data_IF_509184350541
#
_entry.id   IF_509184350541
#
_cell.length_a   1.000
_cell.length_b   1.000
_cell.length_c   1.000
_cell.angle_alpha   90.00
_cell.angle_beta   90.00
_cell.angle_gamma   90.00
#
_symmetry.space_group_name_H-M   'P 1'
#
loop_
_entity.id
_entity.type
_entity.pdbx_description
1 polymer ?
#
# COMPACT_ATOMS: atom_id res chain seq x y z
N UNK A 1 -24.90 -7.49 -27.50
CA UNK A 1 -24.03 -7.76 -27.87
C UNK A 1 -23.22 -7.78 -27.97
N UNK A 2 -23.28 -7.61 -27.74
CA UNK A 2 -22.43 -7.38 -27.83
C UNK A 2 -21.97 -6.84 -27.52
N UNK A 3 -21.96 -7.14 -27.79
CA UNK A 3 -21.09 -7.08 -27.86
C UNK A 3 -19.95 -6.50 -27.57
N UNK A 4 -20.30 -6.14 -27.24
CA UNK A 4 -19.66 -6.07 -27.09
C UNK A 4 -18.67 -6.46 -27.19
N UNK A 5 -18.64 -6.28 -26.64
CA UNK A 5 -17.82 -6.79 -26.75
C UNK A 5 -16.75 -6.18 -26.67
N UNK A 6 -16.45 -6.01 -26.66
CA UNK A 6 -15.99 -5.54 -26.55
C UNK A 6 -14.62 -5.59 -26.83
N UNK A 7 -14.36 -4.99 -27.02
CA UNK A 7 -13.07 -3.79 -27.45
C UNK A 7 -12.30 -3.82 -26.08
N UNK A 8 -13.25 -3.83 -25.01
CA UNK A 8 -12.77 -3.58 -23.67
C UNK A 8 -12.36 -4.49 -23.14
N UNK A 9 -12.03 -6.09 -23.80
CA UNK A 9 -10.84 -6.98 -23.07
C UNK A 9 -9.79 -6.71 -22.65
N UNK A 10 -9.05 -5.56 -23.41
CA UNK A 10 -7.98 -5.44 -22.60
C UNK A 10 -8.05 -4.59 -21.21
N UNK A 11 -8.58 -3.69 -21.43
CA UNK A 11 -9.37 -3.10 -20.45
C UNK A 11 -9.36 -3.66 -19.41
N UNK A 12 -10.35 -4.60 -19.50
CA UNK A 12 -11.06 -5.56 -18.53
C UNK A 12 -9.86 -5.94 -17.71
N UNK A 13 -8.91 -6.87 -18.85
CA UNK A 13 -7.51 -7.43 -18.14
C UNK A 13 -6.96 -6.54 -17.07
N UNK A 14 -6.20 -5.13 -17.41
CA UNK A 14 -6.04 -3.79 -16.93
C UNK A 14 -6.82 -3.85 -15.56
N UNK A 15 -8.16 -3.99 -15.60
CA UNK A 15 -8.67 -3.46 -14.15
C UNK A 15 -8.18 -4.83 -13.83
N UNK A 16 -8.60 -6.28 -13.94
CA UNK A 16 -8.33 -7.01 -13.28
C UNK A 16 -6.84 -7.37 -12.59
N UNK A 17 -5.86 -6.98 -13.41
CA UNK A 17 -4.19 -6.15 -12.64
C UNK A 17 -4.58 -5.78 -11.62
N UNK A 18 -4.83 -4.52 -12.12
CA UNK A 18 -4.48 -3.68 -11.15
C UNK A 18 -5.69 -3.70 -9.60
N UNK A 19 -6.50 -4.34 -9.79
CA UNK A 19 -7.30 -5.10 -8.36
C UNK A 19 -6.62 -6.02 -8.23
N UNK A 20 -5.44 -6.85 -8.83
CA UNK A 20 -5.49 -7.61 -7.44
C UNK A 20 -3.85 -7.31 -7.00
N UNK A 21 -3.14 -6.13 -7.81
CA UNK A 21 -2.08 -5.73 -7.36
C UNK A 21 -2.68 -4.73 -6.21
N UNK A 22 -3.63 -4.37 -6.14
CA UNK A 22 -3.96 -3.56 -4.83
C UNK A 22 -4.13 -4.35 -3.81
N UNK A 23 -4.90 -5.54 -3.88
CA UNK A 23 -5.36 -6.37 -3.01
C UNK A 23 -3.87 -7.42 -2.28
N UNK A 24 -3.10 -6.95 -3.29
CA UNK A 24 -2.02 -7.54 -2.67
C UNK A 24 -0.83 -6.80 -1.96
N UNK A 25 -1.08 -5.24 -2.31
CA UNK A 25 -0.54 -4.18 -1.65
C UNK A 25 -1.10 -4.32 -0.05
N UNK A 26 -2.30 -4.48 0.04
CA UNK A 26 -3.38 -4.38 1.08
C UNK A 26 -2.62 -5.48 2.22
N UNK A 27 -3.13 -6.32 1.63
CA UNK A 27 -2.38 -7.91 2.44
C UNK A 27 -1.01 -8.05 3.29
N UNK A 28 -0.13 -7.40 2.56
CA UNK A 28 1.46 -6.95 2.27
C UNK A 28 1.68 -6.19 3.46
N UNK A 29 0.55 -4.91 3.48
CA UNK A 29 1.12 -4.23 4.72
C UNK A 29 0.46 -4.43 5.94
N UNK A 30 -0.84 -4.81 5.63
CA UNK A 30 -1.58 -5.76 7.21
C UNK A 30 -0.91 -6.87 7.66
N UNK A 31 0.23 -7.62 6.79
CA UNK A 31 0.86 -8.67 7.06
C UNK A 31 1.99 -8.09 8.16
N UNK A 32 2.92 -7.28 7.24
CA UNK A 32 4.26 -6.70 7.87
C UNK A 32 3.54 -5.62 9.19
N UNK A 33 2.24 -5.32 9.27
CA UNK A 33 1.83 -4.72 10.39
C UNK A 33 2.00 -5.18 11.12
N UNK A 34 1.63 -6.71 11.47
CA UNK A 34 1.40 -7.96 12.72
C UNK A 34 2.18 -8.19 12.91
N UNK A 35 3.93 -8.55 11.96
CA UNK A 35 4.89 -8.96 12.20
C UNK A 35 5.76 -8.06 13.27
N UNK A 36 5.36 -7.88 13.99
CA UNK A 36 6.17 -7.02 14.97
C UNK A 36 7.66 -7.19 15.54
N UNK A 37 7.69 -8.68 16.51
CA UNK A 37 8.54 -8.42 17.20
C UNK A 37 9.45 -9.98 17.01
N UNK A 38 8.61 -11.38 16.46
CA UNK A 38 9.12 -11.99 16.48
C UNK A 38 10.25 -12.66 15.21
N UNK A 39 9.74 -11.41 14.25
CA UNK A 39 10.96 -11.42 12.90
C UNK A 39 10.94 -9.98 12.61
N UNK A 40 12.18 -9.47 13.49
CA UNK A 40 12.47 -8.40 13.26
C UNK A 40 13.10 -7.89 11.60
N UNK A 41 11.83 -7.82 10.98
CA UNK A 41 12.96 -7.15 9.66
C UNK A 41 13.35 -5.60 9.84
N UNK A 42 14.75 -5.34 9.56
CA UNK A 42 15.16 -4.20 9.72
C UNK A 42 14.98 -3.15 8.52
N UNK A 43 14.59 -3.71 7.46
CA UNK A 43 14.14 -3.07 6.64
C UNK A 43 12.81 -2.53 6.61
N UNK A 44 12.42 -3.57 7.47
CA UNK A 44 10.56 -3.48 7.41
C UNK A 44 10.04 -2.61 8.42
N UNK A 45 10.04 -1.41 8.85
CA UNK A 45 9.82 -1.19 10.24
C UNK A 45 8.20 -1.07 10.33
N UNK A 46 7.24 -0.77 9.72
CA UNK A 46 5.87 -0.76 9.80
C UNK A 46 5.42 -1.20 11.22
N UNK A 47 5.14 -2.26 11.46
CA UNK A 47 5.24 -2.99 13.07
C UNK A 47 5.47 -2.04 14.30
N UNK A 48 6.60 -1.94 13.86
CA UNK A 48 7.76 -1.35 15.13
C UNK A 48 7.12 0.40 15.40
N UNK A 49 6.83 1.06 13.88
CA UNK A 49 6.55 1.96 14.35
C UNK A 49 4.91 2.80 14.59
N UNK A 50 4.43 1.60 14.32
CA UNK A 50 2.77 1.31 14.54
C UNK A 50 3.07 1.50 16.69
N UNK A 51 3.87 1.34 17.27
CA UNK A 51 4.16 1.31 18.40
C UNK A 51 4.78 2.75 18.94
N UNK A 52 4.79 3.36 18.24
CA UNK A 52 5.23 5.02 18.61
C UNK A 52 4.42 5.76 18.76
N UNK A 53 4.75 6.81 19.63
CA UNK A 53 3.54 8.23 19.75
C UNK A 53 3.43 8.56 17.97
N UNK A 54 1.93 9.12 17.95
CA UNK A 54 1.94 9.72 17.07
C UNK A 54 2.87 11.28 16.73
N UNK A 55 3.36 11.57 15.69
CA UNK A 55 4.25 12.77 15.52
C UNK A 55 4.41 12.48 14.28
N UNK A 56 5.47 13.41 13.74
CA UNK A 56 5.47 13.91 12.70
C UNK A 56 6.43 13.14 11.52
N UNK A 57 7.44 13.10 12.71
CA UNK A 57 8.81 11.76 12.37
C UNK A 57 7.86 10.31 12.32
N UNK A 58 7.61 9.66 13.17
CA UNK A 58 7.04 8.83 13.02
C UNK A 58 6.14 8.73 11.13
N UNK A 59 5.31 9.37 10.96
CA UNK A 59 4.49 9.49 10.09
C UNK A 59 5.45 9.85 8.74
N UNK A 60 6.62 10.48 8.82
CA UNK A 60 7.38 10.44 7.81
C UNK A 60 8.40 9.11 7.79
N UNK A 61 8.42 8.61 8.96
CA UNK A 61 9.21 6.99 8.97
C UNK A 61 8.23 5.82 7.97
N UNK A 62 6.68 6.38 8.28
CA UNK A 62 6.25 5.76 8.07
C UNK A 62 6.01 5.09 6.62
N UNK A 63 5.96 6.18 6.14
CA UNK A 63 5.45 6.60 4.36
C UNK A 63 7.23 6.00 3.53
N UNK A 64 8.31 6.01 4.43
CA UNK A 64 9.70 5.41 3.79
C UNK A 64 9.43 3.82 3.92
N UNK A 65 8.95 3.44 5.08
CA UNK A 65 8.94 2.15 5.62
C UNK A 65 8.22 1.54 4.44
N UNK A 66 6.76 2.16 4.42
CA UNK A 66 5.59 1.54 3.13
C UNK A 66 6.01 1.41 1.74
N UNK A 67 6.39 2.71 1.58
CA UNK A 67 7.48 2.65 0.27
C UNK A 67 8.13 1.91 0.14
N UNK A 68 9.20 1.18 1.41
CA UNK A 68 10.13 0.53 1.01
C UNK A 68 9.74 -0.96 0.95
N UNK A 69 9.08 -0.79 1.20
CA UNK A 69 7.82 -2.70 1.51
C UNK A 69 7.10 -2.71 0.26
N UNK A 70 6.31 -2.42 -0.57
CA UNK A 70 6.06 -2.51 -1.36
C UNK A 70 6.47 -2.59 -2.52
N UNK A 71 8.01 -1.58 -2.71
CA UNK A 71 9.22 -1.57 -3.84
C UNK A 71 9.32 -2.90 -3.52
N UNK A 72 9.89 -3.46 -2.22
CA UNK A 72 10.43 -5.04 -2.18
C UNK A 72 9.78 -6.16 -2.79
N UNK A 73 8.48 -6.03 -2.13
CA UNK A 73 7.55 -7.28 -2.18
C UNK A 73 6.20 -7.06 -3.21
N UNK A 74 6.54 -6.16 -4.22
CA UNK A 74 5.33 -6.10 -5.06
C UNK A 74 6.15 -5.20 -6.03
N UNK A 75 6.84 -5.96 -6.98
CA UNK A 75 7.82 -5.38 -8.07
C UNK A 75 7.01 -4.82 -9.20
N UNK A 76 5.43 -5.67 -9.33
CA UNK A 76 4.66 -4.86 -10.49
C UNK A 76 4.12 -3.91 -10.16
N UNK A 77 3.77 -3.24 -9.04
CA UNK A 77 3.78 -1.42 -8.87
C UNK A 77 4.76 -0.59 -8.99
N UNK A 78 4.91 0.28 -9.48
CA UNK A 78 5.47 1.50 -9.72
C UNK A 78 4.78 2.26 -8.49
N UNK A 79 5.60 2.58 -7.44
CA UNK A 79 4.97 3.55 -6.63
C UNK A 79 5.50 4.92 -6.66
N UNK A 80 4.24 5.87 -6.83
CA UNK A 80 4.20 7.23 -7.10
C UNK A 80 4.35 7.84 -5.26
N UNK A 81 3.25 8.17 -5.09
CA UNK A 81 3.19 8.58 -4.21
C UNK A 81 2.90 7.95 -2.42
N UNK A 82 2.85 7.84 -1.34
CA UNK A 82 2.75 7.37 -0.22
C UNK A 82 2.87 8.71 0.45
N UNK A 83 1.06 8.32 1.33
CA UNK A 83 0.74 9.92 2.20
C UNK A 83 -0.06 9.33 3.00
N UNK A 84 0.98 9.62 4.60
CA UNK A 84 0.24 8.86 5.57
C UNK A 84 -0.28 10.13 6.75
N UNK A 85 -1.38 9.75 7.11
CA UNK A 85 -2.13 10.89 8.14
C UNK A 85 -2.28 10.34 9.23
N UNK A 86 -2.49 11.03 10.30
CA UNK A 86 -2.38 9.83 11.49
C UNK A 86 -3.77 10.66 12.08
N UNK A 87 -4.35 9.58 12.32
CA UNK A 87 -6.31 9.56 12.40
C UNK A 87 -6.00 9.42 14.26
N UNK A 88 -5.82 10.50 14.97
CA UNK A 88 -5.47 9.75 16.34
C UNK A 88 -6.90 9.34 17.50
N UNK A 89 -7.97 9.75 16.93
CA UNK A 89 -9.33 9.66 17.52
C UNK A 89 -9.57 8.51 17.34
N UNK A 90 -8.94 7.91 15.84
CA UNK A 90 -9.24 6.40 15.27
C UNK A 90 -8.40 5.36 15.69
N UNK A 91 -7.39 6.15 16.77
CA UNK A 91 -5.80 5.56 16.59
C UNK A 91 -4.80 4.78 15.93
N UNK A 92 -5.08 5.41 14.19
CA UNK A 92 -5.02 4.44 13.51
C UNK A 92 -4.30 5.58 12.26
N UNK A 93 -3.42 4.76 11.15
CA UNK A 93 -2.89 5.98 10.37
C UNK A 93 -3.81 5.71 8.90
N UNK A 94 -4.59 6.39 8.23
CA UNK A 94 -4.80 6.61 7.26
C UNK A 94 -3.82 6.25 5.95
N UNK A 95 -3.81 5.54 4.76
CA UNK A 95 -1.95 5.37 4.07
C UNK A 95 -2.55 5.29 2.31
N UNK A 96 -2.47 6.27 2.21
CA UNK A 96 -2.90 6.68 0.74
C UNK A 96 -1.80 6.48 -0.22
N UNK A 97 -1.74 5.81 -1.38
CA UNK A 97 -1.17 5.61 -1.88
C UNK A 97 -1.34 5.39 -3.42
N UNK A 98 -0.61 5.78 -4.33
CA UNK A 98 -0.36 6.04 -5.71
C UNK A 98 0.43 5.65 -6.12
N UNK A 99 0.04 4.17 -7.21
CA UNK A 99 1.19 3.48 -8.00
C UNK A 99 0.53 3.33 -9.18
N UNK A 100 1.73 2.98 -10.29
CA UNK A 100 0.76 2.33 -11.83
C UNK A 100 1.46 1.03 -11.65
N UNK A 101 0.53 0.21 -12.10
CA UNK A 101 0.91 -1.07 -12.54
C UNK A 101 1.92 -1.29 -13.83
N UNK A 102 2.80 -2.15 -13.80
CA UNK A 102 3.64 -2.57 -14.25
C UNK A 102 3.13 -2.77 -15.80
N UNK A 103 3.69 -2.19 -16.65
CA UNK A 103 3.24 -2.16 -18.10
C UNK A 103 1.92 -1.46 -18.53
N UNK A 104 1.30 -0.13 -17.56
CA UNK A 104 0.34 0.72 -17.24
C UNK A 104 0.92 1.99 -16.81
N UNK A 105 0.52 2.91 -17.52
CA UNK A 105 1.20 4.20 -17.39
C UNK A 105 -0.16 5.14 -16.59
N UNK A 106 -1.52 4.32 -16.23
CA UNK A 106 -2.47 5.60 -15.85
C UNK A 106 -2.27 4.83 -13.86
N UNK A 107 -2.76 5.68 -13.62
CA UNK A 107 -2.11 5.70 -11.60
C UNK A 107 -3.43 5.38 -10.89
N UNK A 108 -3.18 4.55 -10.20
CA UNK A 108 -4.36 3.90 -9.28
C UNK A 108 -4.38 4.34 -7.76
N UNK A 109 -5.33 4.48 -7.30
CA UNK A 109 -5.32 4.96 -5.94
C UNK A 109 -5.42 4.33 -5.13
N UNK A 110 -4.93 4.15 -3.51
CA UNK A 110 -5.15 2.73 -2.74
C UNK A 110 -5.12 3.65 -1.41
N UNK A 111 -6.37 3.18 -0.96
CA UNK A 111 -6.13 3.62 0.56
C UNK A 111 -6.75 2.41 1.78
N UNK A 112 -5.36 2.32 2.49
CA UNK A 112 -5.39 1.51 3.34
C UNK A 112 -5.11 2.22 5.00
N UNK A 113 -5.95 1.59 5.91
CA UNK A 113 -5.76 1.99 7.25
C UNK A 113 -4.92 1.15 8.00
N UNK A 114 -4.29 1.65 8.76
CA UNK A 114 -3.27 0.91 9.65
C UNK A 114 -3.32 1.07 11.31
N UNK A 115 -4.21 -0.01 11.93
CA UNK A 115 -4.04 0.64 12.81
C UNK A 115 -3.11 0.31 14.22
N UNK A 116 -3.28 1.26 15.12
CA UNK A 116 -1.98 1.52 15.69
C UNK A 116 -1.96 0.48 16.71
N UNK A 117 -1.02 -0.50 17.09
CA UNK A 117 -0.78 -1.37 18.37
C UNK A 117 -0.40 -0.59 19.68
#
# INVERSE_FOLDING_TARGET
MDFTKHPSHGDLSKVKKSTAISRSIKNLLSTRSNERLFQPDVNNGIGILLFENFSRLTTARLEKAIRYTIEKYEPRARVGNVTVNAKEDQNAYEVKITYMPDNDARETNLEVYLERT
#
